data_IF_097824373472
#
_entry.id   IF_097824373472
#
_cell.length_a   1.000
_cell.length_b   1.000
_cell.length_c   1.000
_cell.angle_alpha   90.00
_cell.angle_beta   90.00
_cell.angle_gamma   90.00
#
_symmetry.space_group_name_H-M   'P 1'
#
loop_
_entity.id
_entity.type
_entity.pdbx_description
1 polymer ?
#
# COMPACT_ATOMS: atom_id res chain seq x y z
N UNK A 1 -0.23 32.98 -17.41
CA UNK A 1 -1.14 32.12 -16.51
C UNK A 1 -0.61 31.92 -14.85
N UNK A 2 -1.47 32.87 -14.27
CA UNK A 2 -0.77 32.63 -12.52
C UNK A 2 -0.52 30.81 -12.14
N UNK A 3 0.47 30.61 -10.99
CA UNK A 3 0.61 29.85 -10.78
C UNK A 3 -0.87 29.00 -10.14
N UNK A 4 -1.87 29.50 -9.36
CA UNK A 4 -2.96 29.25 -9.47
C UNK A 4 -3.63 28.62 -10.48
N UNK A 5 -3.83 29.05 -11.91
CA UNK A 5 -4.45 28.85 -12.80
C UNK A 5 -3.71 27.43 -13.51
N UNK A 6 -2.24 27.16 -13.53
CA UNK A 6 -1.55 26.24 -13.80
C UNK A 6 -2.01 24.97 -12.77
N UNK A 7 -2.17 25.18 -11.53
CA UNK A 7 -2.50 24.21 -10.44
C UNK A 7 -3.74 23.84 -10.58
N UNK A 8 -4.76 24.85 -11.01
CA UNK A 8 -6.48 24.38 -11.01
C UNK A 8 -6.17 23.65 -12.79
N UNK A 9 -5.61 23.74 -13.48
CA UNK A 9 -5.46 22.67 -14.46
C UNK A 9 -5.63 21.96 -14.69
N UNK A 10 -4.15 21.22 -13.51
CA UNK A 10 -4.08 20.07 -12.64
C UNK A 10 -5.07 19.03 -12.58
N UNK A 11 -5.62 20.21 -11.25
CA UNK A 11 -7.32 19.63 -11.18
C UNK A 11 -7.94 18.55 -12.39
N UNK A 12 -8.59 19.81 -13.11
CA UNK A 12 -9.05 19.00 -14.54
C UNK A 12 -8.77 17.92 -15.17
N UNK A 13 -7.26 17.12 -14.76
CA UNK A 13 -6.84 16.22 -15.34
C UNK A 13 -7.60 14.68 -14.10
N UNK A 14 -7.88 15.24 -12.77
CA UNK A 14 -8.58 14.09 -12.00
C UNK A 14 -10.04 13.77 -12.54
N UNK A 15 -10.17 12.56 -12.42
CA UNK A 15 -11.47 11.77 -12.15
C UNK A 15 -12.41 12.50 -11.73
N UNK A 16 -13.53 12.60 -12.14
CA UNK A 16 -14.75 13.23 -11.31
C UNK A 16 -15.25 11.93 -9.91
N UNK A 17 -15.73 12.83 -8.52
CA UNK A 17 -15.69 13.69 -7.91
C UNK A 17 -14.09 14.65 -7.77
N UNK A 18 -13.50 14.46 -7.46
CA UNK A 18 -11.93 14.69 -7.31
C UNK A 18 -11.31 15.73 -8.40
N UNK A 19 -12.01 15.96 -9.73
CA UNK A 19 -11.75 17.32 -10.35
C UNK A 19 -12.36 18.39 -9.58
N UNK A 20 -13.80 18.11 -9.22
CA UNK A 20 -14.19 19.54 -8.52
C UNK A 20 -13.60 19.65 -7.18
N UNK A 21 -13.15 19.10 -6.71
CA UNK A 21 -12.92 18.84 -5.01
C UNK A 21 -11.61 19.56 -5.18
N UNK A 22 -10.89 19.13 -5.88
CA UNK A 22 -9.26 19.71 -6.04
C UNK A 22 -9.29 21.34 -6.76
N UNK A 23 -10.01 21.62 -7.95
CA UNK A 23 -10.23 22.47 -8.17
C UNK A 23 -11.38 24.13 -6.76
N UNK A 24 -11.98 23.11 -6.62
CA UNK A 24 -12.19 23.97 -4.94
C UNK A 24 -11.85 24.15 -3.88
N UNK A 25 -10.83 23.36 -3.68
CA UNK A 25 -9.60 24.02 -2.55
C UNK A 25 -8.55 24.59 -2.91
N UNK A 26 -7.86 24.41 -4.40
CA UNK A 26 -7.08 25.52 -4.82
C UNK A 26 -7.65 26.78 -5.14
N UNK A 27 -8.79 27.03 -5.14
CA UNK A 27 -9.48 28.32 -5.61
C UNK A 27 -9.51 28.96 -4.05
N UNK A 28 -9.93 28.39 -3.26
CA UNK A 28 -9.71 28.70 -1.79
C UNK A 28 -8.64 28.98 -0.94
N UNK A 29 -7.72 28.07 -1.29
CA UNK A 29 -6.45 27.94 -0.06
C UNK A 29 -5.15 28.42 -0.94
N UNK A 30 -5.10 27.71 -2.48
CA UNK A 30 -3.86 27.78 -3.84
C UNK A 30 -2.93 29.38 -3.15
N UNK A 31 -3.60 30.60 -2.93
CA UNK A 31 -2.72 31.67 -3.17
C UNK A 31 -2.12 31.61 -1.46
N UNK A 32 -2.86 31.25 -0.31
CA UNK A 32 -1.91 31.11 1.02
C UNK A 32 -0.58 29.65 0.74
N UNK A 33 -1.14 28.72 0.36
CA UNK A 33 0.01 27.84 -0.45
C UNK A 33 0.65 28.33 -0.82
N UNK A 34 0.96 28.82 -2.13
CA UNK A 34 1.60 29.39 -3.05
C UNK A 34 2.85 30.28 -2.33
N UNK A 35 2.19 31.49 -1.41
CA UNK A 35 2.92 32.13 -0.54
C UNK A 35 3.70 31.31 0.33
N UNK A 36 3.23 30.49 0.81
CA UNK A 36 3.99 29.32 1.45
C UNK A 36 5.63 28.66 1.33
N UNK A 37 5.02 28.53 -0.09
CA UNK A 37 6.10 27.87 -1.19
C UNK A 37 7.16 29.05 -1.68
N UNK A 38 6.74 29.85 -2.03
CA UNK A 38 7.61 31.17 -2.13
C UNK A 38 8.10 31.52 -0.71
N UNK A 39 7.91 31.21 0.47
CA UNK A 39 8.24 32.18 1.44
C UNK A 39 9.49 30.66 2.31
N UNK A 40 9.32 29.56 1.08
CA UNK A 40 10.27 28.67 1.21
C UNK A 40 9.95 27.27 2.36
N UNK A 41 8.90 27.23 2.76
CA UNK A 41 8.41 25.84 3.85
C UNK A 41 8.53 25.00 2.42
N UNK A 42 9.19 23.66 3.57
CA UNK A 42 8.56 22.54 2.88
C UNK A 42 7.37 21.78 2.93
N UNK A 43 7.21 21.17 2.02
CA UNK A 43 5.99 20.57 1.71
C UNK A 43 5.40 20.20 3.04
N UNK A 44 6.29 19.21 4.11
CA UNK A 44 5.88 18.26 5.09
C UNK A 44 5.22 19.89 5.87
N UNK A 45 6.25 20.45 6.11
CA UNK A 45 5.49 21.94 6.97
C UNK A 45 4.27 22.71 6.46
N UNK A 46 4.05 22.97 5.08
CA UNK A 46 3.12 23.00 4.42
C UNK A 46 1.87 22.08 4.99
N UNK A 47 1.99 20.15 4.95
CA UNK A 47 1.23 19.83 5.03
C UNK A 47 0.51 19.65 6.81
N UNK A 48 1.53 19.96 8.10
CA UNK A 48 1.25 20.34 8.86
C UNK A 48 0.25 21.41 9.03
N UNK A 49 0.59 22.18 8.98
CA UNK A 49 -0.27 23.98 8.75
C UNK A 49 -1.45 23.72 8.43
N UNK A 50 -1.93 22.99 6.91
CA UNK A 50 -2.97 22.93 6.40
C UNK A 50 -3.67 21.71 6.91
N UNK A 51 -3.00 20.98 8.37
CA UNK A 51 -3.65 20.04 8.74
C UNK A 51 -3.86 18.83 8.13
N UNK A 52 -3.07 18.77 7.49
CA UNK A 52 -3.26 17.09 5.84
C UNK A 52 -2.52 16.14 7.40
N UNK A 53 -1.56 16.24 8.38
CA UNK A 53 -0.82 15.73 8.91
C UNK A 53 -0.88 15.82 10.10
N UNK A 54 -1.17 15.34 10.84
CA UNK A 54 -1.02 15.32 12.37
C UNK A 54 -0.25 14.57 13.22
N UNK A 55 0.33 15.30 14.03
CA UNK A 55 0.72 14.97 15.04
C UNK A 55 1.11 13.69 16.25
N UNK A 56 -0.41 13.50 16.00
CA UNK A 56 -1.20 12.58 16.91
C UNK A 56 -0.13 10.97 17.10
N UNK A 57 0.26 10.72 15.84
CA UNK A 57 0.74 9.15 15.84
C UNK A 57 2.49 9.03 16.34
N UNK A 58 2.80 10.41 16.57
CA UNK A 58 4.01 10.23 16.91
C UNK A 58 5.29 10.06 15.58
N UNK A 59 4.64 10.05 14.37
CA UNK A 59 5.18 10.17 13.03
C UNK A 59 5.36 11.55 12.36
N UNK A 60 6.47 11.80 12.22
CA UNK A 60 6.82 13.38 11.75
C UNK A 60 6.80 13.36 10.12
N UNK A 61 5.27 14.17 9.54
CA UNK A 61 5.79 13.86 8.54
C UNK A 61 6.90 14.79 7.33
N UNK A 62 7.87 14.11 7.55
CA UNK A 62 9.55 14.69 7.18
C UNK A 62 9.67 13.71 6.10
N UNK A 63 9.28 14.27 4.87
CA UNK A 63 9.36 13.82 3.83
C UNK A 63 10.56 13.83 2.98
N UNK A 64 10.77 15.01 2.96
CA UNK A 64 11.85 16.09 2.11
C UNK A 64 12.75 16.67 3.25
N UNK A 65 14.25 16.68 2.61
CA UNK A 65 15.05 17.37 3.47
C UNK A 65 14.43 18.87 3.68
N UNK A 66 15.14 19.82 4.65
CA UNK A 66 15.18 20.95 4.11
C UNK A 66 15.71 21.82 3.59
N UNK A 67 14.98 22.36 2.45
CA UNK A 67 15.85 23.09 1.15
C UNK A 67 16.60 24.55 1.68
N UNK A 68 16.73 24.57 2.78
CA UNK A 68 17.72 25.64 3.58
C UNK A 68 19.37 25.16 2.83
N UNK A 69 19.96 25.76 2.36
CA UNK A 69 21.10 26.19 1.89
C UNK A 69 22.39 24.79 1.13
N UNK A 70 22.81 25.80 0.54
CA UNK A 70 23.94 25.00 -0.59
C UNK A 70 24.99 24.22 0.69
N UNK A 71 24.98 24.05 1.36
CA UNK A 71 25.78 23.11 2.35
C UNK A 71 24.96 21.81 2.81
N UNK A 72 24.20 21.32 2.05
CA UNK A 72 23.52 20.34 1.96
C UNK A 72 23.77 19.00 1.92
N UNK A 73 24.89 18.64 2.94
CA UNK A 73 25.43 17.67 3.03
C UNK A 73 25.39 16.68 4.36
N UNK A 74 24.61 17.43 5.37
CA UNK A 74 24.59 16.97 6.56
C UNK A 74 22.81 17.59 7.18
N UNK A 75 21.52 17.76 6.26
CA UNK A 75 21.08 18.15 6.58
C UNK A 75 19.46 17.73 6.74
N UNK A 76 18.81 16.89 7.76
CA UNK A 76 17.66 16.53 7.74
C UNK A 76 17.92 17.37 8.88
N UNK A 77 16.38 18.02 8.69
CA UNK A 77 15.58 19.34 9.97
C UNK A 77 15.85 18.62 11.57
N UNK A 78 16.16 18.70 12.27
CA UNK A 78 15.76 18.47 13.38
C UNK A 78 14.75 18.35 13.92
N UNK A 79 13.77 17.39 14.63
CA UNK A 79 12.66 17.76 15.37
C UNK A 79 12.23 18.96 15.65
N UNK A 80 12.99 20.11 16.15
CA UNK A 80 13.16 20.95 17.13
C UNK A 80 12.73 22.11 15.95
N UNK A 81 13.81 21.74 15.22
CA UNK A 81 13.34 23.04 13.97
C UNK A 81 12.26 22.01 13.03
N UNK A 82 12.19 21.67 12.89
CA UNK A 82 10.41 21.66 12.02
C UNK A 82 9.67 21.90 13.12
N UNK A 83 9.39 21.68 14.17
CA UNK A 83 8.59 21.95 15.09
C UNK A 83 8.44 23.52 15.34
N UNK A 84 9.68 24.24 15.58
CA UNK A 84 9.44 25.75 14.86
C UNK A 84 9.30 25.95 13.84
N UNK A 85 9.48 25.90 12.81
CA UNK A 85 9.05 25.88 11.24
C UNK A 85 7.22 25.61 11.47
N UNK A 86 6.72 24.52 11.68
CA UNK A 86 5.24 24.47 11.51
C UNK A 86 4.75 25.82 12.91
N UNK A 87 5.34 25.86 13.93
CA UNK A 87 5.14 26.84 14.72
C UNK A 87 4.66 28.49 13.90
N UNK A 88 6.10 28.95 13.42
CA UNK A 88 6.05 29.85 12.56
C UNK A 88 4.90 30.07 11.46
N UNK A 89 5.23 29.18 10.78
CA UNK A 89 4.10 29.07 9.20
C UNK A 89 2.99 29.07 10.06
N UNK A 90 2.48 28.53 10.87
CA UNK A 90 0.77 28.47 11.90
C UNK A 90 0.55 29.76 11.85
N UNK A 91 1.48 30.75 12.85
CA UNK A 91 1.37 31.83 12.85
C UNK A 91 0.77 32.82 11.90
N UNK A 92 1.85 32.58 10.92
CA UNK A 92 1.47 33.32 9.70
C UNK A 92 0.42 32.66 8.86
N UNK A 93 0.16 31.85 8.65
CA UNK A 93 -0.37 31.17 7.68
C UNK A 93 -1.63 30.62 8.19
N UNK A 94 -1.74 30.25 9.35
CA UNK A 94 -3.09 28.94 10.01
C UNK A 94 -4.31 30.07 9.78
N UNK A 95 -4.52 31.47 10.00
CA UNK A 95 -5.86 32.32 10.08
C UNK A 95 -6.46 31.65 8.18
N UNK A 96 -5.59 31.53 7.44
CA UNK A 96 -6.02 31.15 6.22
C UNK A 96 -6.75 30.00 5.82
N UNK A 97 -6.51 28.71 6.62
CA UNK A 97 -6.76 27.22 6.66
C UNK A 97 -7.40 27.04 8.29
N UNK A 98 -8.35 28.32 8.67
CA UNK A 98 -9.16 28.07 9.82
C UNK A 98 -10.69 28.01 9.35
N UNK A 99 -10.68 26.61 9.95
CA UNK A 99 -12.18 25.68 9.37
C UNK A 99 -12.03 24.75 8.25
N UNK A 100 -11.04 25.21 7.70
CA UNK A 100 -10.00 23.49 6.53
C UNK A 100 -9.89 22.06 7.88
N UNK A 101 -11.62 21.69 8.03
CA UNK A 101 -10.93 20.34 8.61
C UNK A 101 -10.90 19.11 7.34
N UNK A 102 -9.51 19.04 6.75
CA UNK A 102 -9.00 18.06 6.13
C UNK A 102 -9.16 16.77 6.75
N UNK A 103 -10.29 16.06 6.39
CA UNK A 103 -10.23 14.71 6.73
C UNK A 103 -10.05 13.56 5.97
N UNK A 104 -9.38 13.04 5.41
CA UNK A 104 -8.68 12.54 3.97
C UNK A 104 -10.10 11.27 4.46
N UNK A 105 -10.60 10.83 5.26
CA UNK A 105 -11.71 10.11 5.18
C UNK A 105 -13.00 10.31 4.39
N UNK A 106 -13.19 11.75 4.86
CA UNK A 106 -14.82 12.51 4.33
C UNK A 106 -14.23 12.45 2.49
N UNK A 107 -12.99 12.33 2.34
CA UNK A 107 -12.76 12.49 0.67
C UNK A 107 -12.68 10.84 0.14
N UNK A 108 -12.13 9.78 0.92
CA UNK A 108 -11.57 8.82 0.99
C UNK A 108 -11.78 7.59 1.63
N UNK A 109 -13.12 7.26 2.28
CA UNK A 109 -13.94 6.39 2.80
C UNK A 109 -13.34 4.97 3.02
N UNK A 110 -13.24 4.64 2.02
CA UNK A 110 -12.64 3.42 1.82
C UNK A 110 -10.98 3.42 2.66
N UNK A 111 -10.44 4.45 2.19
CA UNK A 111 -9.11 4.51 2.21
C UNK A 111 -8.46 4.26 3.88
N UNK A 112 -9.52 5.11 4.87
CA UNK A 112 -9.68 5.00 6.10
C UNK A 112 -9.89 3.81 6.79
N UNK A 113 -10.37 2.52 6.08
CA UNK A 113 -10.23 1.09 6.44
C UNK A 113 -8.94 0.44 6.28
N UNK A 114 -8.38 0.75 5.58
CA UNK A 114 -7.25 0.50 5.31
C UNK A 114 -5.96 0.72 6.11
N UNK A 115 -6.29 1.02 7.74
CA UNK A 115 -5.46 1.25 8.77
C UNK A 115 -5.35 0.24 9.56
N UNK A 116 -5.85 -0.80 9.72
CA UNK A 116 -5.62 -2.07 10.10
C UNK A 116 -5.06 -2.80 8.96
N UNK A 117 -4.15 -2.50 7.41
CA UNK A 117 -3.88 -3.46 6.58
C UNK A 117 -4.87 -4.89 6.42
N UNK A 118 -5.57 -4.65 6.80
CA UNK A 118 -6.86 -5.87 6.41
C UNK A 118 -7.40 -5.58 4.77
N UNK A 119 -8.03 -6.67 4.52
CA UNK A 119 -9.01 -6.45 3.03
C UNK A 119 -9.87 -5.42 3.38
N UNK A 120 -10.42 -4.53 2.68
CA UNK A 120 -11.58 -3.34 2.99
C UNK A 120 -13.02 -4.34 2.98
N UNK A 121 -12.84 -4.95 1.66
CA UNK A 121 -14.07 -5.42 1.28
C UNK A 121 -13.42 -7.36 1.71
N UNK A 122 -14.34 -7.96 2.44
CA UNK A 122 -13.89 -9.01 2.97
C UNK A 122 -15.14 -9.65 3.23
N UNK A 123 -16.34 -10.30 3.02
CA UNK A 123 -17.44 -10.50 3.54
C UNK A 123 -17.56 -11.76 4.48
N UNK A 124 -17.17 -12.41 4.40
CA UNK A 124 -16.48 -13.78 5.52
C UNK A 124 -15.95 -13.68 6.00
N UNK A 125 -14.87 -12.79 5.91
CA UNK A 125 -13.89 -12.57 7.34
C UNK A 125 -12.49 -13.00 7.47
N UNK A 126 -12.14 -13.78 6.32
CA UNK A 126 -10.90 -14.74 6.10
C UNK A 126 -9.78 -13.89 5.80
N UNK A 127 -9.76 -12.83 5.83
CA UNK A 127 -8.77 -12.04 5.41
C UNK A 127 -8.61 -12.02 3.85
N UNK A 128 -9.34 -12.64 3.32
CA UNK A 128 -9.09 -12.67 1.45
C UNK A 128 -10.35 -11.91 0.69
N UNK A 129 -9.96 -11.70 -0.40
CA UNK A 129 -11.33 -10.54 -1.22
C UNK A 129 -10.98 -11.06 -2.62
N UNK A 130 -12.24 -10.67 -3.32
CA UNK A 130 -12.25 -10.78 -4.55
C UNK A 130 -12.00 -9.64 -4.94
N UNK A 131 -12.13 -8.14 -4.79
CA UNK A 131 -11.59 -7.17 -5.18
C UNK A 131 -10.24 -6.76 -4.99
N UNK A 132 -9.59 -6.41 -5.66
CA UNK A 132 -8.12 -6.11 -5.79
C UNK A 132 -7.59 -5.43 -4.81
N UNK A 133 -7.75 -3.92 -4.98
CA UNK A 133 -7.20 -2.52 -4.61
C UNK A 133 -7.71 -3.24 -2.51
N UNK A 134 -7.32 -1.73 -1.95
CA UNK A 134 -7.98 -1.83 -0.78
C UNK A 134 -7.82 -2.87 0.15
N UNK A 135 -5.82 -3.57 -0.04
CA UNK A 135 -5.55 -4.68 0.52
C UNK A 135 -5.95 -5.80 0.45
N UNK A 136 -7.04 -6.56 -0.60
CA UNK A 136 -7.18 -7.26 -1.31
C UNK A 136 -6.12 -8.28 -2.30
N UNK A 137 -7.15 -8.32 -3.50
CA UNK A 137 -6.35 -9.82 -4.10
C UNK A 137 -5.08 -9.15 -5.41
N UNK A 138 -5.30 -7.71 -4.92
CA UNK A 138 -3.58 -7.45 -5.42
C UNK A 138 -2.63 -7.53 -4.24
N UNK A 139 -2.62 -7.77 -2.66
CA UNK A 139 -1.96 -7.70 -1.94
C UNK A 139 -1.92 -9.12 -1.58
N UNK A 140 -2.87 -10.22 -1.62
CA UNK A 140 -3.24 -11.64 -0.80
C UNK A 140 -3.76 -12.18 -2.14
N UNK A 141 -3.86 -13.44 -2.44
CA UNK A 141 -4.52 -14.55 -2.90
C UNK A 141 -6.12 -14.27 -3.16
N UNK A 142 -6.32 -14.24 -4.55
CA UNK A 142 -7.88 -13.77 -4.86
C UNK A 142 -8.60 -14.58 -4.27
N UNK A 143 -9.38 -14.28 -2.98
CA UNK A 143 -11.10 -15.28 -3.03
C UNK A 143 -11.60 -15.77 -3.93
N UNK A 144 -11.91 -16.93 -4.37
CA UNK A 144 -12.74 -17.69 -4.97
C UNK A 144 -14.10 -17.44 -4.84
N UNK A 145 -14.91 -17.16 -3.20
CA UNK A 145 -15.78 -17.31 -2.83
C UNK A 145 -15.76 -16.51 -1.34
N UNK A 146 -16.06 -15.08 -1.52
CA UNK A 146 -16.17 -14.28 -0.36
C UNK A 146 -17.67 -14.21 0.42
N UNK A 147 -17.94 -15.18 -0.29
CA UNK A 147 -19.22 -15.55 0.79
C UNK A 147 -18.91 -16.53 1.73
N UNK A 148 -18.16 -17.63 1.79
CA UNK A 148 -17.59 -18.75 2.59
C UNK A 148 -16.33 -18.61 2.99
N UNK A 149 -16.06 -18.44 4.59
CA UNK A 149 -14.71 -18.60 5.29
C UNK A 149 -14.25 -19.63 5.53
N UNK A 150 -14.75 -20.94 4.37
CA UNK A 150 -13.48 -21.77 4.31
C UNK A 150 -13.30 -21.60 3.07
N UNK A 151 -13.63 -21.28 2.18
CA UNK A 151 -12.70 -21.17 1.16
C UNK A 151 -11.90 -19.93 0.80
N UNK A 152 -10.37 -20.23 0.94
CA UNK A 152 -9.68 -19.51 1.05
C UNK A 152 -8.19 -19.77 0.07
N UNK A 153 -7.24 -18.78 -0.58
CA UNK A 153 -6.09 -19.17 -0.69
C UNK A 153 -5.30 -19.63 0.24
N UNK A 154 -4.58 -20.90 -0.07
CA UNK A 154 -3.70 -21.87 0.82
C UNK A 154 -4.28 -23.03 2.09
N UNK A 155 -5.52 -22.95 2.03
CA UNK A 155 -6.10 -24.04 2.84
C UNK A 155 -5.60 -25.16 2.04
N UNK A 156 -5.43 -26.02 2.67
CA UNK A 156 -5.27 -27.59 3.01
C UNK A 156 -6.21 -28.51 2.47
N UNK A 157 -7.18 -29.04 1.67
CA UNK A 157 -8.26 -29.64 1.05
C UNK A 157 -7.63 -30.71 -0.39
N UNK A 158 -8.82 -31.92 -0.50
CA UNK A 158 -8.68 -32.62 -1.50
C UNK A 158 -9.63 -31.96 -2.38
N UNK A 159 -10.15 -30.96 -2.21
CA UNK A 159 -11.15 -30.29 -3.48
C UNK A 159 -11.86 -31.02 -4.07
N UNK A 160 -12.61 -31.50 -4.04
CA UNK A 160 -13.59 -32.97 -4.89
C UNK A 160 -14.47 -31.96 -5.38
N UNK A 161 -15.88 -31.21 -4.34
CA UNK A 161 -16.82 -30.52 -5.21
C UNK A 161 -16.23 -29.10 -5.55
N UNK A 162 -15.51 -28.48 -4.64
CA UNK A 162 -15.29 -26.79 -4.80
C UNK A 162 -13.81 -26.73 -4.58
N UNK A 163 -13.35 -25.93 -5.29
CA UNK A 163 -12.31 -25.50 -4.89
C UNK A 163 -12.08 -24.62 -4.05
N UNK A 164 -11.58 -25.22 -2.70
CA UNK A 164 -11.85 -24.79 -1.53
C UNK A 164 -10.27 -23.73 -0.97
N UNK A 165 -9.40 -24.07 -1.70
CA UNK A 165 -7.83 -23.58 -2.06
C UNK A 165 -7.65 -22.20 -3.25
N UNK A 166 -8.54 -22.40 -4.15
CA UNK A 166 -8.57 -21.12 -5.02
C UNK A 166 -7.29 -21.30 -5.79
N UNK A 167 -7.14 -22.44 -6.12
CA UNK A 167 -5.61 -22.99 -6.59
C UNK A 167 -6.02 -23.11 -7.78
N UNK A 168 -7.24 -23.56 -8.14
CA UNK A 168 -7.90 -24.06 -10.00
C UNK A 168 -7.82 -25.32 -10.09
N UNK A 169 -7.47 -26.17 -8.83
CA UNK A 169 -7.34 -27.74 -9.02
C UNK A 169 -8.37 -28.44 -7.81
N UNK A 170 -9.42 -28.51 -8.82
CA UNK A 170 -10.93 -29.64 -7.86
C UNK A 170 -11.43 -30.00 -9.12
N UNK A 171 -12.04 -30.80 -8.22
CA UNK A 171 -13.01 -32.21 -8.86
C UNK A 171 -12.23 -33.64 -9.27
N UNK A 172 -12.68 -34.83 -10.12
CA UNK A 172 -12.42 -35.91 -9.89
C UNK A 172 -12.45 -36.30 -10.97
N UNK A 173 -10.99 -37.38 -11.36
CA UNK A 173 -10.70 -37.94 -12.57
C UNK A 173 -11.76 -38.49 -13.04
N UNK A 174 -12.60 -38.56 -14.27
CA UNK A 174 -13.59 -39.54 -14.20
C UNK A 174 -12.72 -40.93 -14.52
N UNK A 175 -11.73 -41.46 -15.10
CA UNK A 175 -11.22 -42.18 -15.66
C UNK A 175 -10.55 -42.72 -14.37
N UNK A 176 -10.08 -42.75 -13.36
CA UNK A 176 -9.60 -43.25 -12.25
C UNK A 176 -9.90 -42.84 -10.36
N UNK A 177 -11.20 -42.20 -10.52
CA UNK A 177 -12.05 -41.93 -9.66
C UNK A 177 -11.07 -41.43 -8.20
N UNK A 178 -10.18 -40.78 -9.17
CA UNK A 178 -8.87 -39.82 -8.14
C UNK A 178 -9.05 -38.57 -7.70
N UNK A 179 -8.72 -37.82 -6.61
CA UNK A 179 -9.21 -35.83 -6.97
C UNK A 179 -7.93 -35.64 -7.38
N UNK A 180 -8.33 -34.49 -8.44
CA UNK A 180 -6.62 -34.09 -9.27
C UNK A 180 -6.47 -33.33 -8.16
N UNK A 181 -6.75 -32.83 -6.95
CA UNK A 181 -5.69 -32.45 -6.07
C UNK A 181 -4.92 -33.08 -5.76
N UNK A 182 -5.37 -34.84 -5.09
CA UNK A 182 -4.58 -35.72 -5.05
C UNK A 182 -3.36 -36.31 -5.94
N UNK A 183 -3.83 -36.46 -7.30
CA UNK A 183 -3.34 -36.78 -8.05
C UNK A 183 -2.12 -35.99 -8.95
N UNK A 184 -1.97 -34.44 -8.34
CA UNK A 184 -0.99 -33.62 -8.67
C UNK A 184 -0.84 -32.46 -7.63
N UNK A 185 -1.20 -32.85 -6.50
CA UNK A 185 -0.27 -32.08 -5.48
C UNK A 185 -0.32 -32.47 -4.25
N UNK A 186 -0.43 -33.92 -4.17
CA UNK A 186 -0.09 -34.78 -2.87
C UNK A 186 1.70 -34.80 -2.77
N UNK A 187 1.99 -34.47 -2.05
CA UNK A 187 3.26 -34.89 -1.89
C UNK A 187 4.26 -33.74 -2.70
N UNK A 188 4.03 -33.19 -3.46
CA UNK A 188 4.78 -31.96 -3.99
C UNK A 188 5.24 -30.75 -2.93
N UNK A 189 5.08 -30.73 -1.75
CA UNK A 189 5.49 -29.78 -0.64
C UNK A 189 4.70 -28.62 -1.10
N UNK A 190 3.81 -28.68 -1.81
CA UNK A 190 3.10 -27.04 -2.10
C UNK A 190 2.81 -26.22 -0.85
N UNK A 191 3.58 -24.74 -1.05
CA UNK A 191 3.49 -24.13 0.05
C UNK A 191 3.09 -22.38 -0.48
N UNK A 192 2.53 -21.60 0.44
CA UNK A 192 2.76 -20.05 0.22
C UNK A 192 3.86 -19.64 0.28
N UNK A 193 3.89 -18.19 -0.10
CA UNK A 193 4.26 -17.32 0.01
C UNK A 193 3.85 -15.48 0.80
N UNK A 194 4.22 -15.68 1.72
CA UNK A 194 3.99 -14.75 2.86
C UNK A 194 5.23 -13.36 2.93
N UNK A 195 4.90 -12.33 3.25
CA UNK A 195 6.25 -11.14 3.16
C UNK A 195 5.45 -10.43 4.39
N UNK A 196 6.39 -10.73 5.65
CA UNK A 196 6.17 -8.80 6.31
C UNK A 196 7.03 -7.87 6.23
N UNK A 197 6.99 -6.76 5.86
CA UNK A 197 7.71 -5.73 5.26
C UNK A 197 7.44 -4.44 5.37
N UNK A 198 8.09 -3.74 4.56
CA UNK A 198 7.96 -1.90 4.70
C UNK A 198 7.78 -1.82 3.17
N UNK A 199 8.00 -0.60 2.55
CA UNK A 199 8.09 -0.01 1.36
C UNK A 199 8.28 -0.41 0.15
N UNK A 200 9.48 -1.16 0.62
CA UNK A 200 9.75 -1.63 -0.91
C UNK A 200 9.68 -3.13 -0.62
N UNK A 201 9.10 -3.67 0.04
CA UNK A 201 8.34 -4.72 0.64
C UNK A 201 6.62 -4.99 -0.66
N UNK A 202 6.02 -3.50 -0.20
CA UNK A 202 4.70 -2.65 -0.83
C UNK A 202 4.88 -2.29 -1.93
N UNK A 203 6.43 -2.51 -2.70
CA UNK A 203 6.51 -1.77 -3.90
C UNK A 203 5.93 -0.42 -4.00
N UNK A 204 6.36 0.32 -2.93
CA UNK A 204 5.72 2.15 -3.06
C UNK A 204 6.49 2.53 -3.92
N UNK A 205 5.62 3.21 -5.06
CA UNK A 205 6.02 4.08 -5.87
C UNK A 205 5.00 5.49 -6.42
N UNK A 206 5.27 6.21 -6.41
CA UNK A 206 4.73 7.67 -6.86
C UNK A 206 5.11 7.54 -8.71
N UNK A 207 3.91 7.36 -9.56
CA UNK A 207 4.09 6.98 -10.99
C UNK A 207 4.92 8.65 -11.42
N UNK A 208 6.05 8.07 -11.84
CA UNK A 208 7.23 9.80 -12.31
C UNK A 208 5.93 10.97 -13.42
N UNK A 209 5.07 10.40 -14.28
CA UNK A 209 4.03 10.55 -14.48
C UNK A 209 3.17 12.04 -14.33
N UNK A 210 3.30 11.94 -12.67
CA UNK A 210 2.72 12.62 -11.66
C UNK A 210 3.90 14.15 -11.03
N UNK A 211 5.03 13.57 -11.00
CA UNK A 211 5.81 14.94 -11.05
C UNK A 211 6.32 15.48 -11.86
N UNK A 212 6.35 14.95 -13.40
CA UNK A 212 6.35 15.77 -14.66
C UNK A 212 5.81 16.61 -15.40
N UNK A 213 5.52 17.82 -15.20
CA UNK A 213 4.80 18.73 -15.11
C UNK A 213 4.18 18.78 -16.71
N UNK A 214 5.13 18.52 -17.74
CA UNK A 214 5.41 18.34 -18.89
C UNK A 214 3.98 17.06 -19.46
N UNK A 215 4.12 16.01 -18.52
CA UNK A 215 3.21 14.56 -18.47
C UNK A 215 2.36 14.65 -17.62
N UNK A 216 1.58 15.81 -17.60
CA UNK A 216 0.47 16.16 -16.96
C UNK A 216 -0.92 15.57 -18.07
N UNK A 217 -1.82 15.35 -18.09
CA UNK A 217 -2.87 15.16 -18.36
C UNK A 217 -3.96 14.00 -17.84
N UNK A 218 -4.91 13.46 -18.26
CA UNK A 218 -6.06 12.95 -17.94
C UNK A 218 -5.67 11.44 -18.39
N UNK A 219 -4.81 11.26 -19.10
CA UNK A 219 -4.29 9.98 -19.60
C UNK A 219 -3.13 9.43 -18.05
N UNK A 220 -2.43 10.35 -17.52
CA UNK A 220 -1.65 10.43 -16.76
C UNK A 220 -2.89 9.71 -15.10
N UNK A 221 -3.65 10.48 -15.02
CA UNK A 221 -4.44 10.66 -14.01
C UNK A 221 -5.84 9.12 -14.18
N UNK A 222 -5.29 8.09 -15.86
CA UNK A 222 -6.67 7.36 -15.75
C UNK A 222 -6.16 6.33 -14.43
N UNK A 223 -5.51 5.57 -13.91
CA UNK A 223 -5.41 4.82 -12.80
C UNK A 223 -5.39 5.36 -11.18
N UNK A 224 -5.29 6.91 -11.64
CA UNK A 224 -5.44 7.77 -10.11
C UNK A 224 -6.31 6.99 -8.99
N UNK A 225 -7.68 6.11 -9.26
CA UNK A 225 -8.38 6.01 -7.77
C UNK A 225 -7.55 4.64 -7.22
N UNK A 226 -7.36 3.95 -8.16
CA UNK A 226 -6.73 2.37 -8.17
C UNK A 226 -5.11 2.44 -7.47
N UNK A 227 -4.22 3.91 -7.84
CA UNK A 227 -3.34 4.06 -7.49
C UNK A 227 -2.94 4.37 -5.73
N UNK A 228 -4.35 5.61 -5.58
CA UNK A 228 -4.70 5.61 -4.14
C UNK A 228 -5.38 4.74 -3.35
N UNK A 229 -6.25 4.14 -3.55
CA UNK A 229 -7.01 2.76 -3.20
C UNK A 229 -5.65 1.82 -2.89
N UNK A 230 -4.45 1.81 -3.78
CA UNK A 230 -3.36 1.01 -3.38
C UNK A 230 -2.54 1.37 -2.14
N UNK A 231 -2.84 2.47 -1.56
CA UNK A 231 -1.85 3.09 -1.00
C UNK A 231 -0.49 4.23 -1.66
N UNK A 232 -0.46 4.52 -3.42
CA UNK A 232 0.48 4.59 -4.03
C UNK A 232 1.60 3.63 -3.90
N UNK A 233 0.78 2.26 -3.81
CA UNK A 233 1.55 0.83 -3.60
C UNK A 233 1.16 0.25 -4.63
N UNK A 234 2.43 -0.97 -5.33
CA UNK A 234 1.99 -1.70 -6.58
C UNK A 234 2.33 -3.32 -5.80
N UNK A 235 2.17 -3.96 -4.71
CA UNK A 235 1.78 -5.35 -4.39
C UNK A 235 2.12 -6.36 -5.58
N UNK A 236 1.89 -6.42 -6.43
CA UNK A 236 1.43 -7.16 -7.72
C UNK A 236 2.81 -6.93 -8.58
N UNK A 237 3.37 -6.15 -8.48
CA UNK A 237 5.18 -5.95 -8.70
C UNK A 237 5.62 -6.40 -7.99
N UNK A 238 5.56 -6.97 -6.68
CA UNK A 238 6.61 -6.71 -5.52
C UNK A 238 7.71 -8.01 -5.80
N UNK A 239 9.03 -7.70 -5.91
CA UNK A 239 9.62 -8.67 -5.86
C UNK A 239 9.79 -9.70 -5.24
N UNK A 240 8.56 -9.63 -4.40
CA UNK A 240 8.33 -11.12 -3.38
C UNK A 240 7.68 -11.90 -3.37
N UNK A 241 6.17 -11.19 -3.83
CA UNK A 241 4.62 -11.40 -4.07
C UNK A 241 3.87 -11.40 -5.74
N UNK A 242 4.96 -10.24 -6.19
CA UNK A 242 4.30 -9.81 -7.74
C UNK A 242 4.20 -10.77 -8.69
N UNK A 243 2.49 -10.88 -9.16
CA UNK A 243 2.22 -11.54 -9.78
C UNK A 243 1.30 -11.24 -11.10
N UNK A 244 1.05 -9.81 -11.82
CA UNK A 244 0.79 -9.02 -12.93
C UNK A 244 1.75 -9.30 -13.56
N UNK A 245 1.30 -9.06 -14.65
CA UNK A 245 2.32 -8.41 -15.88
C UNK A 245 2.69 -6.73 -15.91
N UNK A 246 3.95 -6.75 -16.39
CA UNK A 246 4.55 -5.63 -16.48
C UNK A 246 3.86 -4.70 -17.58
N UNK A 247 3.64 -5.43 -18.59
CA UNK A 247 2.54 -4.71 -19.76
C UNK A 247 1.40 -3.58 -19.61
N UNK A 248 0.72 -3.92 -18.43
CA UNK A 248 -0.12 -3.14 -17.32
C UNK A 248 0.23 -1.96 -16.74
N UNK A 249 1.32 -1.69 -16.58
CA UNK A 249 2.52 -0.53 -15.81
C UNK A 249 3.37 0.32 -17.01
N UNK A 250 3.58 -0.12 -18.42
CA UNK A 250 4.27 0.28 -19.12
C UNK A 250 3.84 2.06 -19.65
N UNK A 251 4.80 2.82 -19.37
CA UNK A 251 6.41 2.48 -19.73
C UNK A 251 6.90 2.48 -18.80
N UNK A 252 6.19 2.84 -17.55
CA UNK A 252 7.01 2.40 -16.17
C UNK A 252 7.63 1.86 -15.74
N UNK A 253 7.46 0.45 -16.09
CA UNK A 253 8.01 -0.67 -16.07
C UNK A 253 8.77 -1.42 -16.97
N UNK A 254 9.91 -1.96 -16.91
CA UNK A 254 10.46 -3.04 -18.41
C UNK A 254 10.79 -4.11 -17.84
N UNK A 255 9.88 -4.84 -18.53
CA UNK A 255 10.31 -6.35 -18.10
C UNK A 255 9.11 -7.49 -17.67
N UNK A 256 9.70 -8.48 -17.01
CA UNK A 256 8.83 -9.41 -16.40
C UNK A 256 8.69 -9.33 -15.21
N UNK A 257 7.65 -9.37 -14.51
CA UNK A 257 7.70 -9.57 -13.06
C UNK A 257 8.58 -10.47 -12.60
N UNK A 258 9.76 -11.09 -11.88
CA UNK A 258 10.16 -11.89 -11.48
C UNK A 258 10.31 -12.19 -10.12
N UNK A 259 9.07 -12.55 -9.43
CA UNK A 259 9.24 -12.84 -8.03
C UNK A 259 9.17 -14.04 -7.31
N UNK A 260 9.79 -14.13 -5.89
CA UNK A 260 9.65 -15.23 -5.23
C UNK A 260 8.17 -16.23 -5.71
N UNK A 261 7.20 -15.56 -5.39
CA UNK A 261 5.48 -16.52 -5.71
C UNK A 261 5.78 -16.96 -6.84
N UNK A 262 6.11 -16.20 -8.00
CA UNK A 262 6.13 -16.65 -9.61
C UNK A 262 7.16 -17.66 -9.64
N UNK A 263 8.41 -18.00 -9.22
CA UNK A 263 9.10 -18.57 -9.19
C UNK A 263 8.66 -20.18 -8.76
N UNK A 264 8.50 -19.80 -7.46
CA UNK A 264 7.29 -20.84 -6.83
C UNK A 264 6.04 -21.38 -7.41
N UNK A 265 5.58 -20.66 -7.94
CA UNK A 265 4.17 -21.29 -9.03
C UNK A 265 5.01 -21.76 -10.16
N UNK A 266 5.93 -21.41 -10.71
CA UNK A 266 6.33 -22.16 -12.02
C UNK A 266 7.01 -23.51 -11.35
N UNK A 267 7.70 -23.32 -10.61
CA UNK A 267 7.77 -24.72 -10.26
C UNK A 267 6.76 -26.00 -9.72
N UNK A 268 6.14 -25.52 -8.92
CA UNK A 268 4.89 -26.26 -8.63
C UNK A 268 3.65 -25.35 -8.96
N UNK A 269 2.71 -25.66 -9.38
CA UNK A 269 1.31 -25.08 -9.89
C UNK A 269 0.11 -25.30 -9.00
N UNK A 270 0.93 -26.13 -7.73
CA UNK A 270 -0.38 -26.24 -6.90
C UNK A 270 -0.10 -24.70 -5.99
N UNK A 271 1.18 -24.32 -5.85
CA UNK A 271 0.88 -22.77 -5.37
C UNK A 271 0.01 -21.83 -5.68
N UNK A 272 -0.72 -22.36 -6.66
CA UNK A 272 -1.19 -20.79 -7.52
C UNK A 272 -2.10 -19.93 -6.54
N UNK A 273 -2.09 -18.46 -6.45
CA UNK A 273 -2.83 -17.57 -5.41
C UNK A 273 -2.38 -17.66 -4.27
N UNK A 274 -1.36 -18.89 -3.88
CA UNK A 274 -1.20 -18.88 -2.36
C UNK A 274 -0.07 -18.03 -2.62
N UNK A 275 -0.22 -16.69 -1.57
CA UNK A 275 0.29 -15.64 -1.55
C UNK A 275 0.05 -14.29 -0.60
N UNK A 276 0.28 -13.87 0.67
CA UNK A 276 0.02 -12.49 0.89
C UNK A 276 1.24 -11.78 1.44
N UNK A 277 0.94 -10.05 1.00
CA UNK A 277 1.94 -9.20 0.84
C UNK A 277 1.41 -8.36 2.31
N UNK A 278 2.45 -7.91 3.13
CA UNK A 278 1.65 -7.36 4.50
C UNK A 278 2.90 -6.22 4.32
N UNK A 279 3.05 -5.66 2.90
CA UNK A 279 3.78 -4.15 2.89
C UNK A 279 3.50 -3.11 3.88
N UNK A 280 4.08 -2.58 4.66
CA UNK A 280 3.32 -1.10 5.09
C UNK A 280 4.64 -0.13 4.88
N UNK A 281 4.06 1.30 4.43
CA UNK A 281 5.30 2.52 4.28
C UNK A 281 5.58 2.24 5.59
N UNK A 282 7.09 2.54 5.76
CA UNK A 282 7.60 3.03 6.99
C UNK A 282 7.68 1.91 8.08
N UNK A 283 7.13 0.74 8.03
CA UNK A 283 6.96 -0.14 8.96
C UNK A 283 8.22 -0.57 9.64
N UNK A 284 8.55 -0.73 10.71
CA UNK A 284 10.10 -1.34 11.24
C UNK A 284 10.33 -2.34 11.83
N UNK A 285 10.87 -3.16 12.60
CA UNK A 285 10.69 -4.66 12.90
C UNK A 285 10.00 -4.54 14.34
N UNK A 286 9.46 -3.01 15.25
CA UNK A 286 8.73 -2.80 16.29
C UNK A 286 7.42 -3.71 15.71
N UNK A 287 7.30 -3.21 14.90
CA UNK A 287 5.56 -3.48 14.40
C UNK A 287 5.65 -4.73 14.15
N UNK A 288 6.17 -5.91 14.02
CA UNK A 288 6.05 -6.99 13.47
C UNK A 288 4.82 -7.81 14.35
N UNK A 289 4.84 -7.37 15.42
CA UNK A 289 3.76 -7.67 16.40
C UNK A 289 2.72 -7.43 15.84
N UNK A 290 2.39 -6.33 15.42
CA UNK A 290 1.05 -5.73 14.64
C UNK A 290 0.48 -6.87 13.79
N UNK A 291 1.67 -6.57 12.62
CA UNK A 291 1.27 -7.39 11.51
C UNK A 291 1.59 -8.68 11.28
N UNK A 292 2.28 -9.62 12.52
CA UNK A 292 2.03 -11.40 12.02
C UNK A 292 0.41 -11.78 12.69
N UNK A 293 -0.36 -10.53 13.48
CA UNK A 293 -1.59 -10.79 13.36
C UNK A 293 -2.84 -10.91 12.22
N UNK A 294 -2.55 -10.19 11.00
CA UNK A 294 -3.00 -10.24 10.14
C UNK A 294 -2.32 -11.38 8.68
N UNK A 295 -1.30 -11.85 8.85
CA UNK A 295 -0.71 -12.74 8.27
C UNK A 295 -1.65 -14.26 8.15
N UNK A 296 -2.33 -14.22 9.72
CA UNK A 296 -3.36 -15.61 9.70
C UNK A 296 -4.26 -15.74 8.66
N UNK A 297 -4.74 -16.76 8.01
CA UNK A 297 -5.25 -17.52 7.18
C UNK A 297 -6.31 -18.04 7.89
N UNK A 298 -6.33 -18.37 9.04
CA UNK A 298 -7.53 -18.90 9.83
C UNK A 298 -7.71 -18.19 10.71
N UNK A 299 -8.88 -17.05 10.75
CA UNK A 299 -9.77 -16.29 11.74
C UNK A 299 -10.77 -17.13 12.19
N UNK A 300 -10.84 -18.59 11.61
CA UNK A 300 -12.32 -19.19 12.42
C UNK A 300 -12.10 -19.69 13.78
N UNK A 301 -13.04 -19.77 14.60
CA UNK A 301 -13.70 -20.64 15.67
C UNK A 301 -12.55 -21.94 15.74
N UNK A 302 -12.56 -22.47 14.76
CA UNK A 302 -12.28 -23.79 14.18
C UNK A 302 -11.07 -24.11 12.76
N UNK A 303 -9.91 -23.65 13.47
CA UNK A 303 -9.19 -23.85 12.71
C UNK A 303 -9.31 -25.25 11.69
N UNK A 304 -8.59 -24.16 9.97
CA UNK A 304 -8.83 -25.60 9.63
C UNK A 304 -7.43 -25.63 8.73
N UNK A 305 -7.14 -27.07 8.26
CA UNK A 305 -5.81 -27.50 7.80
C UNK A 305 -5.52 -26.36 6.91
N UNK A 306 -3.93 -25.74 6.84
CA UNK A 306 -3.66 -25.14 6.16
C UNK A 306 -2.12 -25.73 5.16
N UNK A 307 -1.87 -25.10 4.29
CA UNK A 307 -0.61 -25.27 3.51
C UNK A 307 0.56 -24.45 4.20
N UNK A 308 1.68 -25.00 4.10
CA UNK A 308 3.26 -24.56 4.81
C UNK A 308 3.35 -22.99 4.25
N UNK A 309 3.63 -22.07 4.52
CA UNK A 309 4.11 -20.69 4.12
C UNK A 309 5.43 -20.45 4.59
N UNK A 310 5.92 -19.53 3.38
CA UNK A 310 7.60 -19.38 3.31
C UNK A 310 7.35 -18.15 3.81
N UNK A 311 7.33 -17.61 5.11
CA UNK A 311 7.65 -16.60 5.41
C UNK A 311 8.99 -15.33 5.30
N UNK A 312 8.71 -14.22 4.88
CA UNK A 312 9.47 -13.25 4.70
C UNK A 312 9.53 -12.48 5.61
N UNK A 313 10.86 -11.35 6.28
CA UNK A 313 10.59 -10.26 7.40
C UNK A 313 11.72 -9.70 6.49
N UNK A 314 11.27 -8.49 6.35
CA UNK A 314 12.23 -7.57 5.39
C UNK A 314 11.78 -6.02 6.04
N UNK A 315 12.28 -5.65 6.69
CA UNK A 315 11.86 -4.25 7.77
C UNK A 315 12.78 -3.80 7.91
N UNK A 316 13.99 -4.06 7.35
CA UNK A 316 15.26 -3.34 8.81
C UNK A 316 15.43 -1.97 8.00
N UNK A 317 15.00 -2.06 6.45
CA UNK A 317 15.58 -0.05 5.82
C UNK A 317 15.15 0.56 6.78
N UNK A 318 13.78 0.94 7.28
CA UNK A 318 12.93 1.91 8.32
C UNK A 318 14.38 2.05 9.55
N UNK A 319 14.48 0.56 10.36
CA UNK A 319 15.38 0.89 11.12
C UNK A 319 16.49 1.45 11.49
N UNK A 320 17.32 1.00 10.16
CA UNK A 320 18.47 1.65 10.26
C UNK A 320 18.67 3.10 9.42
N UNK A 321 17.57 3.44 8.83
CA UNK A 321 17.46 4.87 8.07
C UNK A 321 16.63 5.58 8.99
N UNK A 322 16.09 5.26 10.16
CA UNK A 322 15.76 6.40 11.05
C UNK A 322 16.46 6.88 11.76
N UNK A 323 16.23 8.11 11.88
CA UNK A 323 17.27 9.44 12.52
C UNK A 323 16.70 9.20 14.26
N UNK A 324 15.49 9.13 14.42
CA UNK A 324 15.13 9.23 15.90
C UNK A 324 16.22 7.40 16.00
N UNK A 325 17.40 7.73 17.19
CA UNK A 325 18.14 6.39 17.90
C UNK A 325 16.49 6.08 18.36
N UNK A 326 16.34 4.95 18.21
CA UNK A 326 15.10 3.80 18.77
C UNK A 326 16.03 3.33 20.41
N UNK A 327 15.71 3.84 21.62
CA UNK A 327 16.55 3.50 22.76
C UNK A 327 16.00 2.04 22.00
N UNK A 328 18.22 1.79 22.16
CA UNK A 328 18.16 0.22 21.63
C UNK A 328 17.96 -0.61 23.28
N UNK A 329 16.36 -1.21 23.71
CA UNK A 329 16.45 -2.16 24.42
C UNK A 329 17.44 -3.26 24.63
N UNK A 330 18.49 -3.14 24.66
CA UNK A 330 19.54 -4.54 24.97
C UNK A 330 18.87 -5.43 25.53
N UNK A 331 18.61 -6.41 25.39
CA UNK A 331 17.83 -7.48 26.14
C UNK A 331 18.85 -7.79 27.66
N UNK A 332 17.93 -7.62 28.06
CA UNK A 332 19.07 -7.82 29.39
C UNK A 332 19.04 -9.64 29.84
#
# INVERSE_FOLDING_TARGET
MSVTQAISQVCGYLPSPYDYTCSTLISWYGPSLIKMMEDNYTPDVICNVVGVCTAESGQTCSLFPNPKSSKMLNGLMSKVEFEQHVAEAKGKYGESFKGLKFNACDWFPAACRIGDHKPVFDEDGDLFSTYGPLRGSDWRGQDCDDTHNGIFPGRHDLDIATDNNCNGIFGVDPTTNVPFEKQWCEGTNSMGVAILGDSATAHFRIPPAYLTASKLSAKTFSNFIRNIENELDFPMLSWSTGHRRTEEFAPDVDGPVDSIYMRMRQNNLCNHNDYQNIGVNGASSGDLKKFSNILSRDNLITPLPQKPVLLFMAMIGNDVCTHDAIPRNTPE
#
